data_IF_843676797436
#
_entry.id   IF_843676797436
#
_cell.length_a   1.000
_cell.length_b   1.000
_cell.length_c   1.000
_cell.angle_alpha   90.00
_cell.angle_beta   90.00
_cell.angle_gamma   90.00
#
_symmetry.space_group_name_H-M   'P 1'
#
loop_
_entity.id
_entity.type
_entity.pdbx_description
1 polymer ?
#
# COMPACT_ATOMS: atom_id res chain seq x y z
N UNK A 1 -6.26 -7.56 12.25
CA UNK A 1 -4.82 -9.01 12.24
C UNK A 1 -3.72 -8.40 11.49
N UNK A 2 -3.22 -7.54 10.67
CA UNK A 2 -1.79 -7.67 9.90
C UNK A 2 -1.40 -6.15 10.83
N UNK A 3 -1.78 -4.94 11.85
CA UNK A 3 -1.10 -4.37 12.55
C UNK A 3 0.13 -4.96 13.42
N UNK A 4 -0.59 -5.78 14.03
CA UNK A 4 0.54 -6.84 14.68
C UNK A 4 1.80 -7.25 14.54
N UNK A 5 1.49 -7.79 13.23
CA UNK A 5 2.41 -8.07 12.32
C UNK A 5 3.75 -7.36 11.86
N UNK A 6 2.99 -5.55 10.78
CA UNK A 6 3.90 -4.71 10.85
C UNK A 6 4.63 -3.85 11.96
N UNK A 7 4.01 -4.17 13.69
CA UNK A 7 4.42 -3.82 14.13
C UNK A 7 5.84 -4.75 14.95
N UNK A 8 5.68 -5.86 14.52
CA UNK A 8 6.95 -7.17 14.82
C UNK A 8 7.90 -6.53 13.71
N UNK A 9 7.61 -6.09 12.51
CA UNK A 9 8.86 -6.04 11.31
C UNK A 9 9.25 -4.67 11.73
N UNK A 10 8.53 -3.92 12.11
CA UNK A 10 8.94 -2.94 12.16
C UNK A 10 10.31 -2.85 13.55
N UNK A 11 10.03 -3.82 14.69
CA UNK A 11 11.04 -3.76 15.87
C UNK A 11 12.00 -4.48 14.80
N UNK A 12 11.70 -5.44 14.25
CA UNK A 12 13.19 -5.97 13.98
C UNK A 12 13.69 -5.66 12.74
N UNK A 13 12.89 -4.44 12.14
CA UNK A 13 13.66 -3.76 10.95
C UNK A 13 15.08 -2.32 12.17
N UNK A 14 14.52 -2.33 13.22
CA UNK A 14 15.11 -1.63 14.67
C UNK A 14 16.56 -2.11 14.41
N UNK A 15 16.31 -3.75 14.54
CA UNK A 15 17.64 -4.28 15.12
C UNK A 15 18.88 -4.33 14.20
N UNK A 16 18.44 -3.97 12.74
CA UNK A 16 19.31 -3.49 11.50
C UNK A 16 19.67 -2.49 11.66
N UNK A 17 19.50 -1.47 12.71
CA UNK A 17 19.70 -0.13 12.22
C UNK A 17 18.70 0.84 11.34
N UNK A 18 17.81 0.40 10.81
CA UNK A 18 16.63 1.49 10.41
C UNK A 18 15.56 2.17 11.80
N UNK A 19 15.31 3.25 10.80
CA UNK A 19 14.69 4.28 11.90
C UNK A 19 13.03 4.01 11.82
N UNK A 20 12.84 2.79 12.35
CA UNK A 20 11.29 2.02 11.84
C UNK A 20 9.86 2.45 12.72
N UNK A 21 10.54 2.61 14.24
CA UNK A 21 9.91 3.16 15.18
C UNK A 21 9.30 4.78 14.78
N UNK A 22 10.35 5.65 14.43
CA UNK A 22 10.59 6.95 14.26
C UNK A 22 9.47 7.27 13.15
N UNK A 23 9.72 6.54 12.34
CA UNK A 23 8.65 6.52 10.66
C UNK A 23 7.60 6.05 11.06
N UNK A 24 6.94 4.73 12.45
CA UNK A 24 5.75 4.53 12.35
C UNK A 24 5.22 5.90 13.35
N UNK A 25 5.75 6.59 14.29
CA UNK A 25 5.48 7.65 15.17
C UNK A 25 4.90 8.85 13.98
N UNK A 26 5.77 9.07 13.09
CA UNK A 26 5.36 10.21 12.06
C UNK A 26 4.44 10.04 11.47
N UNK A 27 3.99 8.62 11.14
CA UNK A 27 2.68 7.93 10.23
C UNK A 27 1.61 8.11 11.37
N UNK A 28 1.26 7.67 12.46
CA UNK A 28 0.33 8.40 13.57
C UNK A 28 0.01 8.87 13.73
N UNK A 29 0.71 10.15 13.80
CA UNK A 29 1.17 11.74 13.87
C UNK A 29 -0.03 12.42 12.61
N UNK A 30 0.32 11.77 11.48
CA UNK A 30 -0.68 11.98 10.44
C UNK A 30 -2.02 11.78 9.88
N UNK A 31 -2.19 11.01 10.73
CA UNK A 31 -3.37 9.91 11.05
C UNK A 31 -3.81 10.37 11.90
N UNK A 32 -3.70 10.75 13.22
CA UNK A 32 -4.17 11.68 14.11
C UNK A 32 -4.46 13.06 13.84
N UNK A 33 -3.73 13.63 12.83
CA UNK A 33 -3.88 15.15 12.12
C UNK A 33 -4.98 14.99 11.44
N UNK A 34 -5.03 14.00 10.48
CA UNK A 34 -6.17 13.77 9.10
C UNK A 34 -7.16 13.37 10.02
N UNK A 35 -7.41 12.58 11.38
CA UNK A 35 -8.46 12.14 11.78
C UNK A 35 -9.43 13.66 12.01
N UNK A 36 -8.40 14.55 13.03
CA UNK A 36 -8.95 16.08 13.39
C UNK A 36 -9.59 17.32 12.77
N UNK A 37 -9.13 16.70 11.00
CA UNK A 37 -9.38 17.75 10.29
C UNK A 37 -10.08 17.52 9.15
N UNK A 38 -10.57 16.02 8.96
CA UNK A 38 -11.02 15.47 7.94
C UNK A 38 -13.01 15.47 8.54
N UNK A 39 -14.07 15.34 7.70
CA UNK A 39 -14.87 14.86 8.10
C UNK A 39 -14.92 13.15 8.74
N UNK A 40 -15.74 12.65 8.78
CA UNK A 40 -16.17 11.39 8.86
C UNK A 40 -16.50 10.51 7.40
N UNK A 41 -17.04 10.93 6.85
CA UNK A 41 -17.10 10.56 5.20
C UNK A 41 -15.80 10.78 4.45
N UNK A 42 -15.40 11.92 4.82
CA UNK A 42 -14.03 11.81 3.88
C UNK A 42 -12.91 11.42 4.63
N UNK A 43 -13.00 11.20 6.13
CA UNK A 43 -11.98 9.47 6.56
C UNK A 43 -12.40 8.44 5.60
N UNK A 44 -14.04 8.22 5.83
CA UNK A 44 -13.94 6.84 5.03
C UNK A 44 -13.69 6.95 3.41
N UNK A 45 -13.46 7.36 2.97
CA UNK A 45 -13.37 8.42 1.47
C UNK A 45 -11.91 7.82 1.72
N UNK A 46 -11.56 8.46 2.47
CA UNK A 46 -9.89 8.08 2.91
C UNK A 46 -9.58 6.84 2.69
N UNK A 47 -9.67 5.92 3.15
CA UNK A 47 -9.60 4.49 3.90
C UNK A 47 -9.73 3.73 2.78
N UNK A 48 -10.96 3.89 1.68
CA UNK A 48 -11.34 3.77 0.26
C UNK A 48 -10.18 3.91 -0.50
N UNK A 49 -9.49 5.32 -0.33
CA UNK A 49 -8.44 5.35 -1.34
C UNK A 49 -7.08 4.83 -0.80
N UNK A 50 -6.91 4.76 -0.15
CA UNK A 50 -5.70 4.04 1.14
C UNK A 50 -5.66 2.32 0.79
N UNK A 51 -7.13 1.78 0.71
CA UNK A 51 -7.05 0.66 0.77
C UNK A 51 -7.14 0.23 -1.11
N UNK A 52 -7.33 1.38 -1.74
CA UNK A 52 -6.85 0.96 -3.32
C UNK A 52 -5.88 1.06 -3.71
N UNK A 53 -4.42 1.56 -3.00
CA UNK A 53 -3.13 2.22 -3.17
C UNK A 53 -2.83 0.26 -2.70
N UNK A 54 -3.03 -0.02 -1.32
CA UNK A 54 -2.46 -1.14 -1.11
C UNK A 54 -3.08 -2.18 -1.88
N UNK A 55 -4.30 -2.19 -2.21
CA UNK A 55 -4.58 -3.76 -3.08
C UNK A 55 -3.91 -3.86 -4.49
N UNK A 56 -3.74 -2.30 -5.09
CA UNK A 56 -2.96 -2.42 -6.25
C UNK A 56 -1.79 -2.79 -5.92
N UNK A 57 -0.43 -2.19 -4.80
CA UNK A 57 0.46 -2.86 -4.98
C UNK A 57 0.49 -4.36 -4.06
N UNK A 58 -0.42 -4.96 -3.71
CA UNK A 58 -0.59 -6.31 -3.53
C UNK A 58 -1.03 -7.10 -4.68
N UNK A 59 -1.91 -6.21 -5.95
CA UNK A 59 -1.75 -7.05 -7.63
C UNK A 59 -0.34 -7.05 -7.79
N UNK A 60 0.16 -6.00 -7.76
CA UNK A 60 1.82 -6.21 -8.34
C UNK A 60 2.87 -7.57 -7.90
N UNK A 61 2.49 -7.45 -6.22
CA UNK A 61 3.50 -8.54 -5.26
C UNK A 61 2.87 -10.02 -5.85
N UNK A 62 1.57 -9.82 -6.10
CA UNK A 62 1.25 -11.51 -5.95
C UNK A 62 1.87 -11.73 -7.85
N UNK A 63 1.51 -11.03 -8.79
CA UNK A 63 1.84 -11.17 -10.39
C UNK A 63 3.97 -11.12 -10.31
N UNK A 64 4.04 -10.58 -9.38
CA UNK A 64 5.64 -10.35 -9.34
C UNK A 64 6.34 -11.25 -8.65
N UNK A 65 6.49 -12.81 -8.85
CA UNK A 65 7.20 -13.36 -7.37
C UNK A 65 8.84 -12.83 -7.13
N UNK A 66 9.24 -12.37 -8.30
CA UNK A 66 10.41 -11.73 -8.23
C UNK A 66 10.60 -10.76 -7.38
N UNK A 67 9.51 -9.72 -6.96
CA UNK A 67 10.14 -8.63 -6.02
C UNK A 67 10.20 -9.84 -4.79
N UNK A 68 9.92 -10.69 -4.11
CA UNK A 68 10.38 -11.21 -2.70
C UNK A 68 11.43 -11.99 -3.11
N UNK A 69 12.03 -12.15 -4.44
CA UNK A 69 12.97 -13.42 -4.87
C UNK A 69 13.91 -13.31 -3.98
N UNK A 70 14.52 -12.16 -3.31
CA UNK A 70 15.38 -12.31 -2.70
C UNK A 70 15.53 -12.13 -0.94
N UNK A 71 14.20 -12.13 -0.56
CA UNK A 71 13.59 -12.17 0.82
C UNK A 71 13.64 -13.72 1.38
N UNK A 72 13.70 -13.58 2.47
CA UNK A 72 14.13 -14.72 3.63
C UNK A 72 12.09 -15.16 3.25
N UNK A 73 12.13 -16.74 3.17
CA UNK A 73 10.73 -16.69 3.43
C UNK A 73 9.91 -16.20 4.45
N UNK A 74 10.46 -16.06 5.91
CA UNK A 74 9.50 -15.75 6.67
C UNK A 74 8.69 -14.12 6.54
N UNK A 75 9.75 -13.29 5.84
CA UNK A 75 9.60 -12.20 5.52
C UNK A 75 8.23 -12.44 4.07
N UNK A 76 8.68 -13.01 3.28
CA UNK A 76 8.04 -13.49 1.94
C UNK A 76 6.56 -13.76 2.64
N UNK A 77 6.60 -14.58 3.33
CA UNK A 77 5.40 -15.16 3.90
C UNK A 77 4.32 -14.34 4.35
N UNK A 78 4.67 -13.77 4.97
CA UNK A 78 4.05 -12.36 5.90
C UNK A 78 3.85 -11.05 4.74
N UNK A 79 4.30 -10.85 3.61
CA UNK A 79 4.18 -9.52 2.90
C UNK A 79 3.00 -10.48 1.74
N UNK A 80 2.86 -11.70 1.33
CA UNK A 80 2.05 -12.73 0.67
C UNK A 80 0.46 -12.58 1.25
N UNK A 81 1.00 -13.22 2.31
CA UNK A 81 -0.95 -13.11 3.49
C UNK A 81 -1.20 -11.66 3.40
N UNK A 82 -0.52 -10.84 3.64
CA UNK A 82 -0.81 -9.08 3.83
C UNK A 82 -1.53 -8.23 2.24
N UNK A 83 -0.40 -9.07 0.74
CA UNK A 83 -1.02 -8.79 0.48
C UNK A 83 -2.84 -9.68 -0.10
N UNK A 84 -2.77 -10.16 0.06
CA UNK A 84 -3.63 -11.23 -0.18
C UNK A 84 -5.07 -10.63 0.93
N UNK A 85 -4.92 -9.74 2.34
CA UNK A 85 -5.98 -9.61 2.96
C UNK A 85 -6.25 -8.25 2.71
N UNK A 86 -5.34 -7.25 2.00
CA UNK A 86 -5.22 -5.88 1.37
C UNK A 86 -5.83 -6.21 0.34
N UNK A 87 -6.27 -7.41 -0.69
CA UNK A 87 -6.77 -7.59 -1.96
C UNK A 87 -8.52 -7.68 -1.50
N UNK A 88 -8.55 -8.31 -0.25
CA UNK A 88 -10.26 -7.99 0.09
C UNK A 88 -10.49 -6.93 0.55
N UNK A 89 -10.08 -6.19 1.59
CA UNK A 89 -10.43 -5.30 1.92
C UNK A 89 -10.72 -4.07 0.89
N UNK A 90 -10.04 -3.66 -0.18
CA UNK A 90 -10.43 -2.73 -1.31
C UNK A 90 -12.23 -2.67 -1.47
N UNK A 91 -13.05 -4.00 -1.51
CA UNK A 91 -14.17 -4.53 -2.10
C UNK A 91 -14.60 -3.92 -0.52
N UNK A 92 -14.44 -4.23 0.31
CA UNK A 92 -15.09 -3.95 2.04
C UNK A 92 -15.35 -2.96 2.17
N UNK A 93 -14.34 -2.21 1.91
CA UNK A 93 -14.20 -0.49 2.14
C UNK A 93 -14.90 0.41 1.29
N UNK A 94 -14.96 -0.26 0.15
CA UNK A 94 -15.83 0.49 -0.83
C UNK A 94 -16.92 0.20 -1.30
N UNK A 95 -17.46 -0.69 -0.06
CA UNK A 95 -18.98 -1.49 -0.47
C UNK A 95 -19.79 -0.65 1.05
N UNK A 96 -19.63 -0.52 1.74
CA UNK A 96 -19.45 0.51 3.04
C UNK A 96 -19.66 1.51 2.64
N UNK A 97 -18.58 2.25 1.81
CA UNK A 97 -18.62 3.56 1.04
C UNK A 97 -20.16 3.93 0.77
N UNK A 98 -20.18 3.12 -0.20
CA UNK A 98 -21.26 3.08 -0.98
C UNK A 98 -22.92 3.09 -0.41
N UNK A 99 -23.07 2.27 0.48
CA UNK A 99 -23.84 2.05 1.51
C UNK A 99 -24.24 3.43 2.08
N UNK A 100 -23.24 3.83 3.00
CA UNK A 100 -23.62 4.73 3.97
C UNK A 100 -23.71 6.23 2.82
N UNK A 101 -23.42 6.64 1.20
CA UNK A 101 -23.46 7.60 0.63
C UNK A 101 -24.86 7.16 0.10
N UNK A 102 -25.27 6.02 -0.25
CA UNK A 102 -26.47 6.01 -1.27
C UNK A 102 -25.87 5.93 -3.11
N UNK A 103 -24.66 5.97 -2.97
CA UNK A 103 -23.67 5.76 -4.08
C UNK A 103 -23.70 6.98 -5.00
N UNK A 104 -24.09 8.30 -4.16
CA UNK A 104 -24.30 9.83 -4.16
C UNK A 104 -22.80 10.53 -3.92
N UNK A 105 -22.10 10.00 -3.56
CA UNK A 105 -20.80 10.55 -2.91
C UNK A 105 -19.50 10.65 -4.01
N UNK A 106 -19.73 10.73 -5.01
CA UNK A 106 -18.83 10.47 -6.16
C UNK A 106 -17.48 11.47 -6.37
N UNK A 107 -17.74 12.91 -5.88
CA UNK A 107 -16.62 14.07 -5.70
C UNK A 107 -16.43 13.82 -4.96
N UNK A 108 -16.75 13.60 -3.20
CA UNK A 108 -16.29 13.70 -2.21
C UNK A 108 -14.94 11.91 -2.78
N UNK A 109 -15.30 11.18 -3.37
CA UNK A 109 -14.34 10.25 -3.12
C UNK A 109 -13.26 10.54 -4.24
N UNK A 110 -13.41 11.16 -4.98
CA UNK A 110 -12.56 11.78 -6.16
C UNK A 110 -11.30 12.74 -5.27
N UNK A 111 -12.27 14.05 -5.16
CA UNK A 111 -11.04 14.55 -4.09
C UNK A 111 -10.55 14.18 -3.30
N UNK A 112 -10.74 12.55 -2.37
CA UNK A 112 -9.99 12.19 -1.46
C UNK A 112 -9.19 11.71 -1.50
N UNK A 113 -9.61 10.73 -2.69
CA UNK A 113 -8.15 10.01 -3.62
C UNK A 113 -7.05 11.30 -3.99
N UNK A 114 -7.36 12.31 -4.64
CA UNK A 114 -6.13 13.23 -5.36
C UNK A 114 -5.06 13.69 -3.96
N UNK A 115 -6.20 13.83 -2.60
CA UNK A 115 -5.63 14.06 -1.50
C UNK A 115 -4.60 13.56 -0.71
N UNK A 116 -5.06 12.03 -0.85
CA UNK A 116 -4.54 10.83 0.13
C UNK A 116 -3.54 10.64 -1.48
N UNK A 117 -3.38 10.62 -2.76
CA UNK A 117 -2.51 10.12 -3.24
C UNK A 117 -1.23 11.28 -3.11
N UNK A 118 -1.59 12.62 -3.17
CA UNK A 118 -0.55 13.81 -2.77
C UNK A 118 0.45 13.34 -1.54
N UNK A 119 -0.67 13.12 -0.42
CA UNK A 119 -0.04 13.22 0.88
C UNK A 119 0.79 11.28 0.62
N UNK A 120 0.06 10.39 0.11
CA UNK A 120 1.27 9.50 0.08
C UNK A 120 2.17 9.13 -0.77
N UNK A 121 2.59 9.83 -1.81
CA UNK A 121 3.41 10.05 -2.14
C UNK A 121 4.42 11.30 -1.60
N UNK A 122 4.29 11.95 -0.63
CA UNK A 122 5.11 12.51 0.30
C UNK A 122 5.63 11.71 1.60
N UNK A 123 4.45 10.85 1.72
CA UNK A 123 5.10 10.11 2.65
C UNK A 123 6.26 8.81 2.11
N UNK A 124 5.58 8.11 0.59
CA UNK A 124 6.96 7.79 -0.13
C UNK A 124 7.85 8.18 -0.25
N UNK A 125 8.15 8.99 -0.35
CA UNK A 125 9.38 10.26 -0.26
C UNK A 125 10.26 10.07 0.57
N UNK A 126 9.24 10.54 1.62
CA UNK A 126 10.00 10.66 3.33
C UNK A 126 10.62 9.20 3.44
N UNK A 127 9.77 8.30 3.28
CA UNK A 127 10.23 7.28 3.56
C UNK A 127 11.41 6.39 2.99
N UNK A 128 11.35 6.48 1.98
CA UNK A 128 12.86 6.22 0.86
C UNK A 128 14.23 6.78 1.28
N UNK A 129 13.92 8.62 1.42
CA UNK A 129 14.97 9.11 2.46
C UNK A 129 15.52 8.95 3.56
N UNK A 130 14.62 7.92 4.36
CA UNK A 130 15.10 7.66 5.57
C UNK A 130 15.62 6.37 5.43
N UNK A 131 15.31 5.48 4.51
CA UNK A 131 16.27 4.28 4.25
C UNK A 131 17.37 4.39 3.70
N UNK A 132 17.31 5.03 2.58
CA UNK A 132 18.32 5.93 1.99
C UNK A 132 19.14 6.07 2.81
N UNK A 133 19.44 6.95 3.95
CA UNK A 133 20.09 7.53 4.82
C UNK A 133 20.73 6.43 6.00
N UNK A 134 19.46 5.92 6.00
CA UNK A 134 20.04 4.40 7.41
C UNK A 134 21.04 3.26 6.51
N UNK A 135 20.50 2.93 5.84
CA UNK A 135 21.80 2.80 4.30
C UNK A 135 23.20 3.48 4.25
N UNK A 136 23.30 4.25 4.84
CA UNK A 136 24.32 5.61 4.51
C UNK A 136 24.59 5.95 3.14
N UNK A 137 23.29 6.20 2.52
CA UNK A 137 23.15 6.26 0.73
C UNK A 137 22.41 7.30 0.88
N UNK A 138 22.15 7.94 2.00
CA UNK A 138 21.33 9.05 1.47
C UNK A 138 21.48 10.50 0.70
N UNK A 139 22.97 11.07 0.96
CA UNK A 139 23.11 11.64 -0.21
C UNK A 139 23.83 11.38 -1.96
N UNK A 140 23.51 10.10 -2.09
CA UNK A 140 24.39 9.74 -3.10
C UNK A 140 22.83 9.55 -4.38
N UNK A 141 23.47 10.75 -5.35
CA UNK A 141 22.54 10.49 -6.78
C UNK A 141 22.23 9.52 -7.33
N UNK A 142 23.81 8.81 -7.36
CA UNK A 142 23.42 7.34 -7.96
C UNK A 142 22.40 6.42 -7.11
N UNK A 143 22.39 6.34 -6.29
CA UNK A 143 21.18 5.65 -5.27
C UNK A 143 20.04 6.50 -5.23
N UNK A 144 19.57 7.52 -5.43
CA UNK A 144 18.41 8.41 -6.02
C UNK A 144 17.82 7.74 -7.32
N UNK A 145 18.86 7.59 -8.33
CA UNK A 145 18.52 7.27 -9.55
C UNK A 145 18.56 5.98 -10.02
N UNK A 146 19.09 5.44 -9.31
CA UNK A 146 18.62 3.83 -8.84
C UNK A 146 16.81 3.55 -8.53
N UNK A 147 16.40 4.17 -7.35
CA UNK A 147 15.55 4.36 -6.97
C UNK A 147 14.43 4.54 -7.98
N UNK A 148 14.91 5.77 -8.50
CA UNK A 148 13.69 6.11 -9.32
C UNK A 148 13.84 5.41 -10.47
N UNK A 149 14.65 4.47 -11.08
CA UNK A 149 14.48 3.41 -12.39
C UNK A 149 13.78 2.59 -11.61
N UNK A 150 13.80 1.81 -10.40
CA UNK A 150 13.08 0.53 -9.73
C UNK A 150 11.27 0.97 -9.98
N UNK A 151 11.16 2.33 -9.84
CA UNK A 151 10.06 3.32 -9.40
C UNK A 151 9.47 2.87 -10.81
N UNK A 152 9.72 3.56 -11.74
CA UNK A 152 9.34 4.39 -12.83
C UNK A 152 10.13 3.53 -14.05
N UNK A 153 11.55 3.05 -14.18
CA UNK A 153 11.82 2.18 -15.22
C UNK A 153 11.38 0.67 -15.03
N UNK A 154 12.56 -0.23 -15.44
CA UNK A 154 12.27 -1.23 -14.77
C UNK A 154 12.63 -2.02 -13.42
N UNK A 155 11.75 -2.86 -12.78
CA UNK A 155 10.14 -3.60 -13.13
C UNK A 155 9.19 -2.06 -13.30
N UNK A 156 9.74 -1.16 -12.78
CA UNK A 156 8.79 0.67 -13.02
C UNK A 156 7.06 0.05 -12.43
N UNK A 157 7.25 -0.19 -10.93
CA UNK A 157 6.02 -0.47 -10.26
C UNK A 157 5.13 0.76 -10.10
N UNK A 158 5.58 2.04 -9.90
CA UNK A 158 4.71 3.08 -10.17
C UNK A 158 3.61 3.49 -11.77
N UNK A 159 4.42 3.35 -12.43
CA UNK A 159 3.98 2.77 -14.46
C UNK A 159 2.99 2.01 -14.49
N UNK A 160 3.57 0.69 -13.74
CA UNK A 160 2.64 -0.19 -13.54
C UNK A 160 1.28 -0.11 -13.00
N UNK A 161 1.43 0.61 -11.83
CA UNK A 161 -0.16 0.99 -10.98
C UNK A 161 -0.68 2.09 -11.81
N UNK A 162 -0.08 2.62 -12.38
CA UNK A 162 -0.49 4.24 -12.98
C UNK A 162 -2.41 3.72 -13.54
N UNK A 163 -2.51 2.74 -14.32
CA UNK A 163 -3.70 2.56 -14.70
C UNK A 163 -4.80 1.81 -13.84
N UNK A 164 -3.96 1.29 -12.83
CA UNK A 164 -5.05 0.74 -11.82
C UNK A 164 -5.68 1.98 -10.85
N UNK A 165 -4.97 3.01 -10.52
CA UNK A 165 -5.07 3.98 -10.08
C UNK A 165 -6.15 4.95 -10.91
N UNK A 166 -5.56 5.35 -12.14
CA UNK A 166 -6.37 5.82 -12.60
C UNK A 166 -8.34 5.68 -12.80
N UNK A 167 -7.99 4.38 -12.75
CA UNK A 167 -9.54 3.56 -12.90
C UNK A 167 -10.70 3.92 -11.84
N UNK A 168 -9.95 4.31 -10.56
CA UNK A 168 -10.44 4.30 -9.64
C UNK A 168 -11.27 6.05 -9.81
N UNK A 169 -10.69 6.85 -10.57
CA UNK A 169 -11.61 8.34 -11.00
C UNK A 169 -12.94 7.91 -11.70
N UNK A 170 -13.28 7.17 -12.25
CA UNK A 170 -13.74 6.73 -13.41
C UNK A 170 -15.70 6.21 -12.48
N UNK A 171 -16.19 7.40 -13.10
CA UNK A 171 -18.13 7.22 -12.62
C UNK A 171 -18.60 5.56 -12.94
N UNK A 172 -18.97 5.19 -11.60
CA UNK A 172 -19.12 3.47 -11.81
C UNK A 172 -18.53 2.73 -11.59
N UNK A 173 -16.78 2.92 -10.82
CA UNK A 173 -15.76 2.67 -10.39
C UNK A 173 -16.35 1.67 -9.70
N UNK A 174 -15.86 0.45 -9.55
CA UNK A 174 -16.18 -0.84 -8.65
C UNK A 174 -14.67 -1.30 -8.43
N UNK A 175 -14.07 -1.53 -6.93
CA UNK A 175 -12.88 -2.15 -7.11
C UNK A 175 -12.58 -3.33 -7.54
N UNK A 176 -13.92 -4.46 -7.65
CA UNK A 176 -14.42 -5.23 -8.54
C UNK A 176 -14.52 -6.04 -9.91
N UNK A 177 -14.68 -4.75 -10.77
CA UNK A 177 -14.15 -4.62 -11.66
C UNK A 177 -13.00 -5.17 -12.51
N UNK A 178 -12.03 -5.31 -11.44
CA UNK A 178 -10.78 -6.15 -11.52
C UNK A 178 -10.48 -7.36 -10.29
N UNK A 179 -11.75 -8.42 -11.23
CA UNK A 179 -11.12 -9.65 -9.99
C UNK A 179 -9.60 -10.33 -10.14
N UNK A 180 -9.34 -10.09 -9.04
CA UNK A 180 -8.17 -10.95 -8.67
C UNK A 180 -8.12 -12.07 -7.73
N UNK A 181 -9.45 -12.85 -7.53
CA UNK A 181 -9.52 -13.70 -6.28
C UNK A 181 -9.50 -14.65 -6.61
N UNK A 182 -8.98 -15.24 -8.30
CA UNK A 182 -8.27 -16.23 -8.87
C UNK A 182 -6.86 -16.59 -8.21
N UNK A 183 -5.89 -15.36 -8.33
CA UNK A 183 -5.08 -15.00 -7.76
C UNK A 183 -4.40 -15.17 -6.36
N UNK A 184 -5.67 -14.53 -5.66
CA UNK A 184 -5.29 -14.82 -4.24
C UNK A 184 -5.56 -16.29 -3.71
N UNK A 185 -6.41 -17.07 -4.11
CA UNK A 185 -6.43 -18.31 -3.64
C UNK A 185 -5.34 -18.93 -4.58
N UNK A 186 -4.97 -19.22 -5.94
CA UNK A 186 -3.46 -19.48 -5.98
C UNK A 186 -1.84 -18.95 -4.89
N UNK A 187 -2.13 -18.18 -4.21
CA UNK A 187 -1.24 -17.41 -3.45
C UNK A 187 -1.81 -17.97 -1.94
N UNK A 188 -2.82 -18.24 -1.71
CA UNK A 188 -3.52 -18.73 -1.08
C UNK A 188 -2.58 -20.43 -0.30
N UNK A 189 -2.89 -21.00 -1.63
CA UNK A 189 -2.51 -22.24 -1.57
C UNK A 189 -0.83 -22.70 -1.77
N UNK A 190 -0.66 -21.74 -2.18
CA UNK A 190 0.95 -21.96 -2.14
C UNK A 190 1.54 -21.65 -1.15
N UNK A 191 0.85 -20.94 -0.13
CA UNK A 191 1.11 -20.79 1.64
C UNK A 191 1.07 -21.74 2.19
N UNK A 192 -0.52 -21.88 1.99
CA UNK A 192 -0.51 -23.45 3.12
C UNK A 192 0.29 -24.75 2.46
N UNK A 193 0.68 -25.05 1.52
CA UNK A 193 1.53 -26.40 1.01
C UNK A 193 3.23 -25.54 2.00
N UNK A 194 3.39 -24.59 2.28
CA UNK A 194 5.09 -23.62 2.52
C UNK A 194 4.59 -24.39 4.37
N UNK A 195 3.41 -24.48 4.64
CA UNK A 195 3.19 -24.55 6.16
C UNK A 195 3.09 -25.84 6.97
N UNK A 196 3.04 -26.67 6.01
CA UNK A 196 2.87 -28.11 6.47
C UNK A 196 4.44 -28.93 5.89
#
# INVERSE_FOLDING_TARGET
MHTREHVRYNQQMETQGCRAAMLQRETQERFEWAQHRYSDLEQLAATCALEHFTAILADELLCNPDLLKEARTEYRNIWLWHAIEEAEHKGVAFDVFQEVTNGRAYWVRVRTMTIVTVLFLAHMKRLFSVLLADAGRGGSAASWLRLNWLLWGNPGLFRKMMLKWAAYFRPGFHPWDRDNRARMRAAENALALELE
#
